data_IF_713517177703
#
_entry.id   IF_713517177703
#
_cell.length_a   1.000
_cell.length_b   1.000
_cell.length_c   1.000
_cell.angle_alpha   90.00
_cell.angle_beta   90.00
_cell.angle_gamma   90.00
#
_symmetry.space_group_name_H-M   'P 1'
#
loop_
_entity.id
_entity.type
_entity.pdbx_description
1 polymer ?
#
# COMPACT_ATOMS: atom_id res chain seq x y z
N UNK A 1 42.20 -35.51 -23.20
CA UNK A 1 40.90 -35.89 -22.29
C UNK A 1 39.82 -35.17 -22.79
N UNK A 2 38.87 -35.64 -22.89
CA UNK A 2 37.44 -35.13 -22.95
C UNK A 2 36.99 -33.93 -23.35
N UNK A 3 35.52 -33.95 -23.50
CA UNK A 3 34.65 -33.82 -24.79
C UNK A 3 33.45 -33.13 -24.37
N UNK A 4 33.52 -32.76 -26.10
CA UNK A 4 31.29 -32.62 -26.10
C UNK A 4 30.47 -31.82 -25.23
N UNK A 5 29.59 -30.93 -25.53
CA UNK A 5 28.99 -30.15 -26.78
C UNK A 5 27.91 -29.10 -26.10
N UNK A 6 27.63 -28.05 -26.82
CA UNK A 6 26.78 -27.53 -27.57
C UNK A 6 25.33 -27.56 -27.12
N UNK A 7 24.26 -26.53 -27.07
CA UNK A 7 23.98 -25.94 -28.46
C UNK A 7 23.24 -24.73 -27.76
N UNK A 8 23.98 -23.49 -28.77
CA UNK A 8 22.96 -23.13 -30.15
C UNK A 8 20.94 -23.30 -30.23
N UNK A 9 20.17 -22.28 -30.77
CA UNK A 9 20.69 -21.18 -31.77
C UNK A 9 19.95 -19.87 -31.86
N UNK A 10 20.54 -18.82 -31.72
CA UNK A 10 20.40 -18.02 -32.74
C UNK A 10 18.70 -17.78 -33.65
N UNK A 11 18.54 -16.91 -34.14
CA UNK A 11 19.04 -15.49 -34.74
C UNK A 11 17.78 -14.51 -35.17
N UNK A 12 17.77 -13.10 -35.15
CA UNK A 12 17.31 -12.07 -35.42
C UNK A 12 16.30 -12.25 -36.70
N UNK A 13 15.15 -11.38 -36.67
CA UNK A 13 15.21 -10.41 -37.65
C UNK A 13 13.45 -9.69 -37.18
N UNK A 14 14.38 -8.17 -37.84
CA UNK A 14 12.99 -7.33 -37.63
C UNK A 14 12.71 -6.58 -39.22
N UNK A 15 11.30 -6.77 -39.44
CA UNK A 15 11.09 -5.98 -40.68
C UNK A 15 9.14 -5.60 -41.08
N UNK A 16 8.67 -4.54 -40.65
CA UNK A 16 8.04 -3.73 -41.76
C UNK A 16 6.78 -4.41 -41.62
N UNK A 17 6.13 -3.18 -41.30
CA UNK A 17 4.41 -2.91 -41.58
C UNK A 17 4.40 -2.21 -43.33
N UNK A 18 3.09 -2.32 -43.83
CA UNK A 18 1.95 -1.29 -43.77
C UNK A 18 0.77 -2.38 -44.45
N UNK A 19 -0.72 -1.26 -43.47
CA UNK A 19 -1.90 -1.49 -44.65
C UNK A 19 -2.75 -2.29 -44.58
N UNK A 20 -4.01 -2.20 -44.13
CA UNK A 20 -5.55 -2.39 -44.87
C UNK A 20 -5.56 -3.61 -45.40
N UNK A 21 -7.35 -4.16 -45.07
CA UNK A 21 -8.40 -4.25 -45.09
C UNK A 21 -9.77 -5.35 -44.37
N UNK A 22 -10.62 -4.86 -43.57
CA UNK A 22 -11.97 -5.38 -43.78
C UNK A 22 -12.39 -6.99 -43.87
N UNK A 23 -12.45 -7.76 -42.68
CA UNK A 23 -13.77 -8.51 -42.89
C UNK A 23 -14.76 -8.60 -41.25
N UNK A 24 -15.84 -7.66 -41.21
CA UNK A 24 -16.88 -7.44 -40.51
C UNK A 24 -17.69 -9.72 -40.89
N UNK A 25 -17.45 -9.79 -39.40
CA UNK A 25 -18.30 -11.36 -39.29
C UNK A 25 -19.18 -10.86 -38.04
N UNK A 26 -20.46 -11.17 -38.56
CA UNK A 26 -21.57 -11.15 -37.30
C UNK A 26 -21.38 -12.20 -36.20
N UNK A 27 -21.19 -11.52 -34.82
CA UNK A 27 -21.51 -12.35 -33.57
C UNK A 27 -22.37 -12.39 -33.35
N UNK A 28 -23.30 -14.05 -32.91
CA UNK A 28 -24.67 -14.22 -32.87
C UNK A 28 -24.82 -13.71 -31.37
N UNK A 29 -25.95 -13.20 -31.01
CA UNK A 29 -26.48 -12.60 -29.79
C UNK A 29 -26.66 -13.51 -29.31
N UNK A 30 -25.97 -13.44 -27.70
CA UNK A 30 -26.10 -14.56 -26.87
C UNK A 30 -27.29 -14.07 -25.61
N UNK A 31 -28.31 -14.66 -25.90
CA UNK A 31 -29.53 -14.15 -24.97
C UNK A 31 -28.57 -14.46 -23.62
N UNK A 32 -29.45 -13.48 -22.56
CA UNK A 32 -29.45 -13.40 -21.65
C UNK A 32 -29.12 -14.76 -20.69
N UNK A 33 -28.17 -14.78 -19.84
CA UNK A 33 -28.07 -16.03 -18.95
C UNK A 33 -27.60 -14.75 -17.61
N UNK A 34 -28.16 -14.96 -16.63
CA UNK A 34 -27.93 -13.90 -15.33
C UNK A 34 -26.47 -14.78 -14.88
N UNK A 35 -25.70 -14.38 -15.03
CA UNK A 35 -23.90 -14.59 -14.43
C UNK A 35 -24.94 -13.78 -12.82
N UNK A 36 -24.68 -15.27 -12.06
CA UNK A 36 -24.81 -14.57 -10.60
C UNK A 36 -23.20 -14.08 -9.92
N UNK A 37 -23.33 -13.16 -9.96
CA UNK A 37 -22.02 -11.86 -9.12
C UNK A 37 -22.22 -12.49 -7.82
N UNK A 38 -21.37 -13.16 -7.81
CA UNK A 38 -20.84 -13.67 -5.91
C UNK A 38 -20.17 -11.91 -5.90
N UNK A 39 -21.13 -11.11 -4.77
CA UNK A 39 -20.58 -10.62 -4.05
C UNK A 39 -19.48 -10.02 -3.58
N UNK A 40 -18.12 -10.03 -3.40
CA UNK A 40 -17.02 -10.13 -2.46
C UNK A 40 -17.63 -9.16 -1.50
N UNK A 41 -17.44 -9.28 -0.30
CA UNK A 41 -18.07 -8.31 0.42
C UNK A 41 -16.83 -7.36 0.50
N UNK A 42 -16.80 -5.73 0.59
CA UNK A 42 -16.05 -4.94 0.50
C UNK A 42 -15.31 -5.21 1.74
N UNK A 43 -14.01 -4.47 1.76
CA UNK A 43 -13.27 -4.71 3.05
C UNK A 43 -13.44 -3.62 4.18
N UNK A 44 -13.06 -4.20 5.33
CA UNK A 44 -13.56 -3.20 6.64
C UNK A 44 -12.64 -2.00 5.70
N UNK A 45 -13.43 -1.45 6.92
CA UNK A 45 -13.29 0.17 6.66
C UNK A 45 -13.42 1.07 7.94
N UNK A 46 -12.43 2.25 8.25
CA UNK A 46 -12.59 2.45 9.74
C UNK A 46 -12.75 4.04 9.13
N UNK A 47 -13.03 5.00 10.15
CA UNK A 47 -13.38 6.26 10.08
C UNK A 47 -12.49 6.84 11.12
N UNK A 48 -10.90 7.77 11.16
CA UNK A 48 -10.01 7.98 11.91
C UNK A 48 -9.51 9.17 11.74
N UNK A 49 -9.49 9.34 12.82
CA UNK A 49 -8.34 11.16 12.54
C UNK A 49 -6.94 10.55 12.36
N UNK A 50 -6.48 11.57 11.67
CA UNK A 50 -4.71 11.37 11.00
C UNK A 50 -3.84 12.18 11.62
N UNK A 51 -2.64 11.98 11.73
CA UNK A 51 -1.58 12.71 11.57
C UNK A 51 -0.07 12.34 10.75
N UNK A 52 0.31 13.29 10.97
CA UNK A 52 2.26 12.83 10.78
C UNK A 52 3.02 12.66 11.40
N UNK A 53 4.13 12.03 11.43
CA UNK A 53 5.26 11.62 12.72
C UNK A 53 6.49 12.22 11.89
N UNK A 54 7.95 12.33 12.32
CA UNK A 54 9.23 12.13 12.04
C UNK A 54 9.90 11.50 12.50
N UNK A 55 10.44 10.18 12.11
CA UNK A 55 11.54 9.30 13.33
C UNK A 55 12.49 9.80 14.31
N UNK A 56 12.26 11.05 15.01
CA UNK A 56 12.76 11.97 16.03
C UNK A 56 12.53 11.78 17.62
N UNK A 57 13.77 11.78 17.95
CA UNK A 57 13.03 11.88 20.03
C UNK A 57 12.24 12.16 20.65
N UNK A 58 12.32 13.59 19.80
CA UNK A 58 10.79 14.50 20.46
C UNK A 58 9.53 14.46 20.04
N UNK A 59 9.47 13.16 18.93
CA UNK A 59 8.06 12.85 18.71
C UNK A 59 8.07 10.91 19.06
N UNK A 60 9.06 10.74 19.14
CA UNK A 60 9.22 8.97 19.12
C UNK A 60 9.56 8.65 20.77
N UNK A 61 10.17 7.17 20.82
CA UNK A 61 10.86 6.79 22.29
C UNK A 61 12.47 6.99 22.21
N UNK A 62 13.22 6.75 22.59
CA UNK A 62 14.40 6.60 22.50
C UNK A 62 15.27 5.82 21.07
N UNK A 63 14.82 5.36 20.85
CA UNK A 63 14.90 4.05 19.41
C UNK A 63 13.79 5.08 18.32
N UNK A 64 13.87 5.96 17.82
CA UNK A 64 13.25 6.65 16.64
C UNK A 64 13.80 5.70 15.47
N UNK A 65 14.48 5.37 15.12
CA UNK A 65 14.59 4.77 13.89
C UNK A 65 14.29 3.23 14.01
N UNK A 66 13.67 2.94 14.65
CA UNK A 66 13.24 1.42 15.52
C UNK A 66 11.47 1.11 15.59
N UNK A 67 10.50 0.67 14.60
CA UNK A 67 9.70 0.54 14.74
C UNK A 67 9.04 -0.56 15.81
N UNK A 68 7.86 -0.22 16.45
CA UNK A 68 7.19 -1.75 17.60
C UNK A 68 7.37 -3.21 16.96
N UNK A 69 7.04 -3.19 15.77
CA UNK A 69 7.43 -4.27 15.03
C UNK A 69 8.99 -4.73 15.36
N UNK A 70 10.05 -4.26 14.71
CA UNK A 70 11.60 -4.41 15.23
C UNK A 70 11.79 -3.80 13.72
N UNK A 71 11.11 -3.36 12.57
CA UNK A 71 11.67 -2.90 11.63
C UNK A 71 12.41 -1.23 11.59
N UNK A 72 13.18 -1.40 10.52
CA UNK A 72 14.12 0.00 10.82
C UNK A 72 13.97 1.04 9.86
N UNK A 73 13.69 2.28 10.28
CA UNK A 73 13.62 2.91 9.06
C UNK A 73 14.63 3.69 8.38
N UNK A 74 14.38 3.83 7.19
CA UNK A 74 14.99 4.59 5.99
C UNK A 74 15.53 6.05 6.31
N UNK A 75 16.22 6.51 7.21
CA UNK A 75 16.62 7.94 7.65
C UNK A 75 16.78 8.86 6.20
N UNK A 76 17.57 8.36 5.43
CA UNK A 76 17.51 9.37 4.12
C UNK A 76 16.12 10.09 3.69
N UNK A 77 15.22 9.40 3.80
CA UNK A 77 13.85 9.20 2.82
C UNK A 77 12.60 8.88 3.67
N UNK A 78 12.58 8.87 5.18
CA UNK A 78 11.59 7.89 5.50
C UNK A 78 10.33 7.41 5.15
N UNK A 79 9.69 8.86 4.29
CA UNK A 79 8.09 8.98 3.67
C UNK A 79 8.03 7.96 2.54
N UNK A 80 9.03 8.04 1.39
CA UNK A 80 9.06 6.73 0.40
C UNK A 80 9.16 5.27 1.15
N UNK A 81 9.00 4.60 2.48
CA UNK A 81 8.59 3.62 2.70
C UNK A 81 6.71 3.32 2.98
N UNK A 82 6.25 4.43 3.26
CA UNK A 82 5.05 4.38 3.53
C UNK A 82 4.47 3.70 4.40
N UNK A 83 4.92 3.73 5.40
CA UNK A 83 4.60 3.45 6.55
C UNK A 83 3.69 4.02 7.60
N UNK A 84 3.12 3.16 8.65
CA UNK A 84 1.84 3.76 9.25
C UNK A 84 1.92 3.42 10.84
N UNK A 85 1.88 4.58 11.59
CA UNK A 85 0.91 3.82 12.97
C UNK A 85 0.07 3.38 12.97
N UNK A 86 -0.88 2.61 13.59
CA UNK A 86 -1.74 2.66 14.50
C UNK A 86 -2.09 2.62 15.64
N UNK A 87 -3.26 3.58 16.52
CA UNK A 87 -3.45 3.23 17.99
C UNK A 87 -3.78 1.79 17.88
N UNK A 88 -3.57 1.86 19.41
CA UNK A 88 -3.71 0.56 20.09
C UNK A 88 -5.12 -0.33 19.90
N UNK A 89 -6.17 0.40 20.00
CA UNK A 89 -7.51 -0.04 19.87
C UNK A 89 -7.95 -0.87 18.55
N UNK A 90 -7.17 0.53 17.47
CA UNK A 90 -7.17 -0.70 16.27
C UNK A 90 -6.39 -1.79 16.13
N UNK A 91 -5.57 -1.79 16.79
CA UNK A 91 -4.58 -2.89 16.28
C UNK A 91 -4.79 -4.26 17.24
N UNK A 92 -4.89 -5.43 16.79
CA UNK A 92 -5.42 -6.86 17.17
C UNK A 92 -5.05 -6.92 18.52
N UNK A 93 -3.78 -6.89 18.54
CA UNK A 93 -3.05 -7.12 19.97
C UNK A 93 -3.80 -6.58 21.33
N UNK A 94 -4.74 -5.63 21.12
CA UNK A 94 -5.34 -5.03 22.00
C UNK A 94 -7.16 -5.21 21.54
N UNK A 95 -7.48 -5.88 20.71
CA UNK A 95 -8.65 -6.12 20.41
C UNK A 95 -9.34 -5.27 19.14
N UNK A 96 -8.48 -4.86 18.25
CA UNK A 96 -8.96 -4.31 17.15
C UNK A 96 -8.49 -5.11 15.79
N UNK A 97 -8.71 -5.20 14.39
CA UNK A 97 -8.93 -5.63 13.47
C UNK A 97 -7.48 -5.72 12.33
N UNK A 98 -6.83 -4.86 12.98
CA UNK A 98 -5.09 -4.61 12.09
C UNK A 98 -4.33 -5.22 13.03
N UNK A 99 -3.32 -5.61 11.97
CA UNK A 99 -1.52 -6.48 12.49
C UNK A 99 -0.71 -5.68 11.90
N UNK A 100 0.53 -5.79 12.61
CA UNK A 100 1.81 -5.67 11.92
C UNK A 100 2.00 -6.16 10.27
N UNK A 101 1.95 -5.69 9.05
CA UNK A 101 2.64 -5.74 8.17
C UNK A 101 0.94 -5.79 7.06
N UNK A 102 -0.21 -5.51 7.68
CA UNK A 102 -1.19 -5.66 7.02
C UNK A 102 -1.05 -4.25 6.19
N UNK A 103 -1.41 -3.82 4.65
CA UNK A 103 -1.73 -2.86 4.02
C UNK A 103 -3.06 -1.72 4.04
N UNK A 104 -3.05 -1.05 4.54
CA UNK A 104 -4.04 -0.03 4.80
C UNK A 104 -3.95 1.10 3.43
N UNK A 105 -5.34 1.22 2.61
CA UNK A 105 -5.74 2.06 1.95
C UNK A 105 -6.43 3.30 2.80
N UNK A 106 -5.03 4.33 2.81
CA UNK A 106 -5.99 5.51 3.52
C UNK A 106 -6.20 6.89 2.86
N UNK A 107 -7.37 7.36 2.26
CA UNK A 107 -7.93 8.53 1.47
C UNK A 107 -8.60 9.01 3.04
N UNK A 108 -8.63 10.37 1.96
CA UNK A 108 -9.24 11.50 2.96
C UNK A 108 -8.30 12.97 3.38
N UNK A 109 -6.89 12.53 3.05
CA UNK A 109 -6.12 13.36 3.47
C UNK A 109 -5.58 14.26 3.09
N UNK A 110 -5.10 13.90 1.54
CA UNK A 110 -5.18 15.02 0.26
C UNK A 110 -4.07 13.47 -0.98
N UNK A 111 -4.13 14.16 -2.15
CA UNK A 111 -3.79 13.53 -3.41
C UNK A 111 -2.46 12.88 -3.28
N UNK A 112 -1.43 13.99 -2.38
CA UNK A 112 -0.05 13.32 -2.71
C UNK A 112 0.12 11.95 -1.41
N UNK A 113 -0.88 12.30 0.11
CA UNK A 113 -0.61 11.28 1.23
C UNK A 113 -1.25 10.10 1.22
N UNK A 114 -2.90 10.51 0.55
CA UNK A 114 -3.47 9.20 -0.30
C UNK A 114 -3.12 8.22 -1.06
N UNK A 115 -3.18 6.82 -0.25
CA UNK A 115 -2.76 5.34 -0.86
C UNK A 115 -2.41 4.42 0.18
N UNK A 116 -1.35 3.32 -0.06
CA UNK A 116 -1.76 2.22 0.16
C UNK A 116 -0.23 2.83 1.28
N UNK A 117 -0.42 2.10 2.49
CA UNK A 117 0.48 2.28 3.86
C UNK A 117 0.59 0.66 4.27
N UNK A 118 2.06 0.77 5.15
CA UNK A 118 1.98 -0.64 5.58
C UNK A 118 2.41 -0.53 7.18
N UNK A 119 1.18 -1.11 7.69
CA UNK A 119 1.37 -1.14 9.35
C UNK A 119 2.73 -1.07 9.88
N UNK A 120 2.89 -0.59 10.80
CA UNK A 120 5.00 -1.20 11.02
C UNK A 120 5.13 -0.63 12.80
N UNK A 121 3.76 0.17 12.91
CA UNK A 121 3.53 1.01 14.26
C UNK A 121 2.96 0.90 14.88
N UNK A 122 2.96 1.12 16.46
CA UNK A 122 2.13 1.32 17.36
C UNK A 122 1.89 2.89 18.05
N UNK A 123 0.60 3.40 18.75
CA UNK A 123 0.78 4.64 18.60
C UNK A 123 1.03 4.33 20.42
N UNK A 124 1.31 5.68 21.43
CA UNK A 124 1.05 6.09 22.55
C UNK A 124 -0.54 5.30 22.95
N UNK A 125 -0.70 4.60 24.46
CA UNK A 125 -1.79 4.04 24.61
C UNK A 125 -2.94 5.35 24.86
N UNK A 126 -2.36 6.51 25.05
CA UNK A 126 -3.10 7.48 25.58
C UNK A 126 -4.12 7.93 24.01
N UNK A 127 -3.79 7.51 22.79
CA UNK A 127 -4.25 7.76 21.73
C UNK A 127 -4.95 6.69 21.20
N UNK A 128 -6.42 7.05 20.80
CA UNK A 128 -7.63 6.24 19.94
C UNK A 128 -7.92 6.92 18.82
N UNK A 129 -8.54 5.72 18.32
CA UNK A 129 -9.31 5.89 16.43
C UNK A 129 -8.50 6.75 16.11
N UNK A 130 -7.00 6.80 15.70
CA UNK A 130 -6.27 7.41 15.05
C UNK A 130 -5.03 6.41 14.25
N UNK A 131 -4.41 7.25 13.50
CA UNK A 131 -3.44 6.73 12.15
C UNK A 131 -2.01 7.72 12.51
N UNK A 132 -1.21 7.42 11.99
CA UNK A 132 -0.10 8.60 12.34
C UNK A 132 0.89 7.92 11.05
N UNK A 133 0.92 8.91 10.27
CA UNK A 133 1.78 8.47 8.80
C UNK A 133 3.14 9.53 9.53
N UNK A 134 3.91 8.46 8.52
CA UNK A 134 5.68 8.62 8.75
C UNK A 134 6.18 9.17 7.08
N UNK A 135 6.94 10.32 7.66
CA UNK A 135 7.58 11.19 7.04
C UNK A 135 8.69 11.75 6.94
N UNK A 136 8.73 12.28 6.02
CA UNK A 136 10.67 12.45 6.19
C UNK A 136 10.40 14.23 6.43
N UNK A 137 11.56 14.70 7.08
CA UNK A 137 11.88 16.34 7.08
C UNK A 137 11.62 17.42 5.65
N UNK A 138 12.40 16.50 4.73
CA UNK A 138 12.62 17.15 3.25
C UNK A 138 10.97 16.80 2.62
N UNK A 139 9.86 15.99 2.83
CA UNK A 139 8.77 16.54 2.76
C UNK A 139 7.68 17.55 2.82
N UNK A 140 8.05 18.24 4.36
CA UNK A 140 7.72 19.78 5.05
C UNK A 140 5.80 19.50 4.99
N UNK A 141 5.84 18.11 5.18
CA UNK A 141 4.05 17.79 5.67
C UNK A 141 4.07 18.03 7.22
N UNK A 142 3.41 18.71 7.36
CA UNK A 142 2.70 18.51 8.93
C UNK A 142 1.19 19.03 8.80
N UNK A 143 0.71 18.08 9.52
CA UNK A 143 -1.08 18.04 10.00
C UNK A 143 -1.94 17.14 10.46
N UNK A 144 -2.96 17.63 10.80
CA UNK A 144 -3.95 16.95 11.45
C UNK A 144 -4.95 16.92 10.67
N UNK A 145 -5.70 15.92 10.60
CA UNK A 145 -7.17 15.36 9.63
C UNK A 145 -8.10 14.39 10.33
N UNK A 146 -9.35 15.23 10.17
CA UNK A 146 -10.68 14.07 10.77
C UNK A 146 -11.60 13.56 9.46
N UNK A 147 -12.24 12.50 10.21
CA UNK A 147 -12.63 11.84 8.94
C UNK A 147 -12.44 10.74 7.92
N UNK A 148 -10.80 10.79 8.23
CA UNK A 148 -10.05 9.92 7.17
C UNK A 148 -10.26 8.31 6.98
N UNK A 149 -10.37 8.41 5.89
CA UNK A 149 -11.00 6.52 5.75
C UNK A 149 -9.87 5.74 5.57
N UNK A 150 -9.61 4.56 6.44
CA UNK A 150 -8.78 3.51 6.49
C UNK A 150 -9.48 2.33 5.93
N UNK A 151 -9.07 1.89 4.85
CA UNK A 151 -9.82 0.13 4.57
C UNK A 151 -8.92 -0.67 4.61
N UNK A 152 -8.70 -1.95 5.35
CA UNK A 152 -7.92 -2.88 5.25
C UNK A 152 -7.65 -3.79 3.95
N UNK A 153 -7.14 -3.90 3.45
CA UNK A 153 -6.63 -5.04 2.41
C UNK A 153 -6.61 -6.46 2.30
#
# INVERSE_FOLDING_TARGET
>A
MIAFAEEFSFVNAESTTPKTEKHLLILPSVDSAEAKIKTEPAPPTFTVSASVYYPEPNQTDATPYTTADGSRINKHDPGKQRWIAVSRDLHSRWGGEINYGDSLLVTGISEEMDGLYIVRDVMNRRIHNRVDILVGRKDRIMGFWDEVQVAKL
#
